data_IF_644365387842
#
_entry.id   IF_644365387842
#
_cell.length_a   1.000
_cell.length_b   1.000
_cell.length_c   1.000
_cell.angle_alpha   90.00
_cell.angle_beta   90.00
_cell.angle_gamma   90.00
#
_symmetry.space_group_name_H-M   'P 1'
#
loop_
_entity.id
_entity.type
_entity.pdbx_description
1 polymer ?
#
# COMPACT_ATOMS: atom_id res chain seq x y z
N UNK A 1 -33.72 0.53 -10.45
CA UNK A 1 -32.92 1.94 -11.21
C UNK A 1 -31.54 2.10 -11.43
N UNK A 2 -30.96 2.32 -13.03
CA UNK A 2 -29.81 2.26 -12.98
C UNK A 2 -29.61 3.55 -13.20
N UNK A 3 -28.48 3.40 -12.35
CA UNK A 3 -27.61 4.61 -11.63
C UNK A 3 -26.72 4.70 -13.10
N UNK A 4 -27.01 5.91 -13.62
CA UNK A 4 -26.37 6.86 -14.51
C UNK A 4 -24.32 7.09 -14.06
N UNK A 5 -24.20 6.88 -13.33
CA UNK A 5 -22.97 7.52 -12.33
C UNK A 5 -22.18 6.15 -11.71
N UNK A 6 -21.46 5.74 -12.27
CA UNK A 6 -20.15 4.57 -11.82
C UNK A 6 -19.61 5.31 -10.71
N UNK A 7 -19.78 4.54 -9.58
CA UNK A 7 -19.10 4.93 -8.32
C UNK A 7 -17.93 4.20 -8.11
N UNK A 8 -16.66 4.97 -7.60
CA UNK A 8 -15.61 4.22 -7.93
C UNK A 8 -14.42 4.70 -6.65
N UNK A 9 -14.11 3.07 -6.27
CA UNK A 9 -13.37 3.08 -5.15
C UNK A 9 -11.86 3.06 -5.58
N UNK A 10 -11.02 3.52 -5.31
CA UNK A 10 -9.89 4.10 -5.18
C UNK A 10 -8.63 3.44 -4.11
N UNK A 11 -7.63 2.94 -4.26
CA UNK A 11 -6.69 2.43 -3.95
C UNK A 11 -5.38 3.11 -3.92
N UNK A 12 -5.48 4.27 -3.45
CA UNK A 12 -4.22 5.15 -3.99
C UNK A 12 -2.70 5.10 -3.14
N UNK A 13 -2.21 4.17 -3.39
CA UNK A 13 -1.08 3.73 -2.46
C UNK A 13 -0.02 4.40 -3.38
N UNK A 14 1.07 4.24 -2.32
CA UNK A 14 2.96 4.23 -3.18
C UNK A 14 3.33 3.92 -3.27
N UNK A 15 3.15 2.61 -4.09
CA UNK A 15 3.56 1.79 -4.75
C UNK A 15 2.30 1.51 -6.20
N UNK A 16 1.76 1.84 -6.11
CA UNK A 16 0.55 1.01 -7.23
C UNK A 16 -0.77 1.99 -6.99
N UNK A 17 -1.56 2.46 -7.99
CA UNK A 17 -2.82 2.46 -7.84
C UNK A 17 -4.18 1.57 -8.32
N UNK A 18 -4.64 1.21 -7.20
CA UNK A 18 -5.99 0.34 -8.14
C UNK A 18 -7.20 0.96 -7.88
N UNK A 19 -8.18 0.81 -8.91
CA UNK A 19 -9.61 1.34 -8.95
C UNK A 19 -10.59 0.24 -9.31
N UNK A 20 -11.53 0.24 -8.11
CA UNK A 20 -12.74 -0.40 -8.38
C UNK A 20 -13.62 -0.31 -8.90
N UNK A 21 -14.67 -0.65 -9.56
CA UNK A 21 -15.69 0.37 -9.77
C UNK A 21 -16.94 -1.31 -9.59
N UNK A 22 -17.33 -0.39 -8.95
CA UNK A 22 -18.97 -1.45 -8.84
C UNK A 22 -19.44 -2.10 -9.81
N UNK A 23 -19.82 -3.48 -9.16
CA UNK A 23 -20.48 -4.14 -10.07
C UNK A 23 -19.24 -4.62 -11.32
N UNK A 24 -18.29 -4.27 -11.38
CA UNK A 24 -16.49 -4.41 -12.76
C UNK A 24 -16.05 -5.19 -11.65
N UNK A 25 -15.80 -5.02 -10.63
CA UNK A 25 -14.38 -5.21 -9.77
C UNK A 25 -13.32 -4.46 -10.04
N UNK A 26 -11.85 -5.01 -10.13
CA UNK A 26 -11.00 -4.30 -10.00
C UNK A 26 -10.74 -4.23 -11.58
N UNK A 27 -10.58 -2.79 -11.95
CA UNK A 27 -10.14 -2.34 -13.14
C UNK A 27 -9.15 -1.46 -14.30
N UNK A 28 -8.14 -1.24 -12.94
CA UNK A 28 -6.64 -0.76 -13.03
C UNK A 28 -6.02 -1.32 -11.78
N UNK A 29 -4.90 -1.76 -12.09
CA UNK A 29 -4.27 -1.76 -11.44
C UNK A 29 -2.53 -1.52 -12.11
N UNK A 30 -2.15 -0.11 -11.68
CA UNK A 30 -0.97 0.34 -12.30
C UNK A 30 0.29 1.02 -11.18
N UNK A 31 1.49 0.93 -11.66
CA UNK A 31 2.17 1.65 -10.56
C UNK A 31 2.01 3.16 -10.17
N UNK A 32 1.87 3.43 -8.84
CA UNK A 32 2.13 5.10 -9.15
C UNK A 32 3.15 5.78 -9.36
N UNK A 33 3.48 5.59 -10.86
CA UNK A 33 4.24 6.57 -11.10
C UNK A 33 4.55 8.00 -12.41
N UNK A 34 4.80 8.16 -12.57
CA UNK A 34 4.96 9.35 -13.60
C UNK A 34 5.80 9.66 -13.99
N UNK A 35 6.48 10.23 -15.50
CA UNK A 35 7.19 10.43 -16.40
C UNK A 35 6.90 12.07 -16.96
N UNK A 36 7.79 12.98 -16.89
CA UNK A 36 8.02 14.67 -17.32
C UNK A 36 8.68 14.46 -17.83
N UNK A 37 8.62 15.75 -18.95
CA UNK A 37 9.63 16.70 -19.59
C UNK A 37 10.09 17.25 -18.45
N UNK A 38 11.18 17.57 -18.38
CA UNK A 38 11.61 18.87 -17.01
C UNK A 38 11.45 20.09 -17.37
N UNK A 39 11.42 20.23 -18.85
CA UNK A 39 11.88 21.74 -19.38
C UNK A 39 10.11 21.88 -18.89
N UNK A 40 9.47 21.66 -19.77
CA UNK A 40 7.78 21.74 -19.77
C UNK A 40 7.05 21.48 -18.51
N UNK A 41 7.76 20.68 -17.93
CA UNK A 41 6.72 20.18 -17.05
C UNK A 41 5.69 19.12 -17.43
N UNK A 42 5.53 18.72 -19.05
CA UNK A 42 4.62 17.97 -19.77
C UNK A 42 4.18 16.96 -18.75
N UNK A 43 3.44 16.07 -19.27
CA UNK A 43 3.25 15.08 -18.39
C UNK A 43 3.50 14.13 -19.76
N UNK A 44 4.13 12.84 -19.75
CA UNK A 44 4.57 12.22 -20.72
C UNK A 44 4.20 10.49 -20.68
N UNK A 45 4.41 9.99 -19.82
CA UNK A 45 3.34 8.69 -19.34
C UNK A 45 3.17 8.77 -17.82
N UNK A 46 2.17 7.79 -17.38
CA UNK A 46 1.67 7.42 -16.15
C UNK A 46 1.65 5.91 -16.27
N UNK A 47 1.95 5.27 -14.84
CA UNK A 47 1.52 3.72 -14.52
C UNK A 47 2.66 2.66 -15.08
N UNK A 48 2.80 1.70 -15.64
CA UNK A 48 3.33 1.03 -16.52
C UNK A 48 4.64 1.48 -17.19
N UNK A 49 3.89 2.60 -18.11
CA UNK A 49 4.96 3.15 -19.25
C UNK A 49 6.12 4.13 -18.38
N UNK A 50 5.47 4.76 -17.47
CA UNK A 50 6.37 5.16 -16.60
C UNK A 50 7.08 4.82 -15.89
N UNK A 51 7.09 3.48 -15.49
CA UNK A 51 7.84 2.52 -14.25
C UNK A 51 9.07 2.24 -15.47
N UNK A 52 8.75 1.50 -16.84
CA UNK A 52 10.03 1.25 -17.26
C UNK A 52 10.83 2.35 -17.63
N UNK A 53 10.95 3.50 -17.41
CA UNK A 53 12.07 4.61 -17.70
C UNK A 53 12.46 4.62 -16.13
N UNK A 54 12.04 4.37 -15.35
CA UNK A 54 12.68 4.62 -13.85
C UNK A 54 14.10 4.31 -14.07
N UNK A 55 15.26 5.37 -13.70
CA UNK A 55 16.68 5.01 -13.50
C UNK A 55 17.57 5.09 -14.81
N UNK A 56 16.48 5.03 -15.97
CA UNK A 56 16.51 5.16 -17.51
C UNK A 56 16.28 6.09 -18.29
N UNK A 57 16.02 7.01 -17.46
CA UNK A 57 15.64 8.73 -18.31
C UNK A 57 16.92 9.43 -18.60
N UNK A 58 16.77 10.18 -20.08
CA UNK A 58 18.07 11.17 -20.36
C UNK A 58 17.56 12.27 -19.73
N UNK A 59 18.81 13.18 -19.58
CA UNK A 59 18.68 14.31 -18.48
C UNK A 59 17.50 15.46 -18.52
N UNK A 60 16.52 15.21 -20.08
CA UNK A 60 15.62 16.50 -19.95
C UNK A 60 14.10 15.36 -19.41
N UNK A 61 14.16 14.06 -19.14
CA UNK A 61 12.94 13.67 -18.56
C UNK A 61 13.01 13.20 -17.36
N UNK A 62 12.29 13.24 -16.62
CA UNK A 62 12.36 12.83 -15.17
C UNK A 62 10.89 11.71 -14.88
N UNK A 63 11.41 10.50 -13.86
CA UNK A 63 10.24 9.35 -13.95
C UNK A 63 10.36 9.39 -12.01
N UNK A 64 9.06 9.61 -11.77
CA UNK A 64 8.78 10.26 -9.80
C UNK A 64 7.79 9.68 -9.70
N UNK A 65 7.98 9.23 -8.45
CA UNK A 65 6.58 8.47 -7.44
C UNK A 65 6.08 9.67 -7.01
N UNK A 66 4.90 10.41 -7.01
CA UNK A 66 4.55 11.28 -6.23
C UNK A 66 3.59 11.32 -5.21
N UNK A 67 3.41 9.84 -4.74
CA UNK A 67 3.24 9.64 -3.03
C UNK A 67 4.42 9.12 -2.79
N UNK A 68 4.66 9.19 -1.57
CA UNK A 68 6.14 8.65 -0.92
C UNK A 68 5.25 8.53 0.89
N UNK A 69 5.48 7.43 1.54
CA UNK A 69 5.15 6.83 2.81
C UNK A 69 4.07 7.40 3.14
N UNK A 70 3.01 6.89 2.12
CA UNK A 70 1.66 6.76 1.92
C UNK A 70 0.81 8.16 2.09
N UNK A 71 2.03 9.39 1.49
CA UNK A 71 1.03 10.86 1.40
C UNK A 71 1.55 11.34 0.19
N UNK A 72 0.82 12.23 -0.23
CA UNK A 72 1.02 13.12 -1.03
C UNK A 72 2.28 13.85 -1.12
N UNK A 73 2.99 13.27 -1.79
CA UNK A 73 4.57 14.86 -1.82
C UNK A 73 4.76 15.72 -3.32
N UNK A 74 4.05 15.19 -4.40
CA UNK A 74 3.84 16.40 -5.13
C UNK A 74 2.37 16.08 -5.99
N UNK A 75 1.38 17.44 -5.37
CA UNK A 75 -0.06 17.51 -5.51
C UNK A 75 -0.08 17.67 -7.21
N UNK A 76 0.52 18.57 -7.23
CA UNK A 76 0.08 18.85 -9.12
C UNK A 76 0.27 17.35 -10.20
N UNK A 77 1.44 16.89 -10.08
CA UNK A 77 1.51 15.78 -10.03
C UNK A 77 0.88 14.39 -10.32
N UNK A 78 0.27 13.88 -9.23
CA UNK A 78 -1.15 13.55 -8.18
C UNK A 78 -2.10 13.78 -8.81
N UNK A 79 -2.55 14.88 -8.83
CA UNK A 79 -3.95 15.13 -9.19
C UNK A 79 -3.86 14.78 -11.13
N UNK A 80 -2.92 15.16 -11.57
CA UNK A 80 -2.18 14.51 -13.15
C UNK A 80 -2.15 13.21 -13.62
N UNK A 81 -1.86 12.11 -12.61
CA UNK A 81 -1.70 11.04 -12.50
C UNK A 81 -3.13 10.51 -12.01
N UNK A 82 -3.95 11.06 -11.23
CA UNK A 82 -5.33 10.58 -10.95
C UNK A 82 -6.42 10.90 -12.34
N UNK A 83 -6.39 12.17 -12.57
CA UNK A 83 -7.13 12.02 -14.02
C UNK A 83 -6.49 11.17 -14.69
N UNK A 84 -5.52 11.33 -15.53
CA UNK A 84 -5.53 10.15 -16.75
C UNK A 84 -5.31 8.92 -16.00
N UNK A 85 -5.70 7.71 -14.64
CA UNK A 85 -5.88 6.93 -14.26
C UNK A 85 -7.61 6.47 -14.56
N UNK A 86 -8.48 7.87 -14.14
CA UNK A 86 -9.77 8.24 -14.40
C UNK A 86 -9.73 8.00 -16.16
N UNK A 87 -9.46 9.04 -16.66
CA UNK A 87 -9.81 8.55 -17.87
C UNK A 87 -9.80 7.30 -18.80
N UNK A 88 -8.51 6.58 -18.09
CA UNK A 88 -8.34 5.02 -18.45
C UNK A 88 -9.44 4.21 -18.46
N UNK A 89 -10.24 4.15 -17.28
CA UNK A 89 -11.06 3.62 -16.86
C UNK A 89 -12.83 3.84 -17.27
N UNK A 90 -13.02 5.38 -17.24
CA UNK A 90 -14.27 5.96 -17.72
C UNK A 90 -14.44 6.18 -18.93
N UNK A 91 -13.00 6.19 -19.57
CA UNK A 91 -13.61 6.81 -20.40
C UNK A 91 -14.95 8.83 -20.76
N UNK A 92 -15.73 8.51 -21.79
CA UNK A 92 -16.22 9.73 -22.01
C UNK A 92 -17.62 9.62 -20.97
N UNK A 93 -17.90 10.24 -19.93
CA UNK A 93 -18.92 10.23 -19.31
C UNK A 93 -19.70 11.74 -18.97
N UNK A 94 -20.88 11.19 -19.32
CA UNK A 94 -21.84 12.62 -19.31
C UNK A 94 -21.79 13.05 -17.38
N UNK A 95 -21.57 12.61 -16.15
CA UNK A 95 -21.84 12.59 -15.24
C UNK A 95 -20.13 11.99 -14.35
N UNK A 96 -20.24 13.06 -13.72
CA UNK A 96 -19.26 12.69 -12.60
C UNK A 96 -19.46 12.24 -11.28
N UNK A 97 -18.26 10.68 -10.91
CA UNK A 97 -18.42 9.81 -10.72
C UNK A 97 -18.29 10.06 -9.04
N UNK A 98 -18.95 9.70 -7.97
CA UNK A 98 -18.69 9.55 -6.43
C UNK A 98 -17.16 8.71 -6.55
N UNK A 99 -16.18 9.40 -5.79
CA UNK A 99 -15.32 8.55 -5.52
C UNK A 99 -15.05 8.18 -3.79
N UNK A 100 -14.77 6.96 -3.53
CA UNK A 100 -13.87 6.85 -2.08
C UNK A 100 -12.51 6.56 -2.39
N UNK A 101 -11.78 7.19 -1.53
CA UNK A 101 -9.93 6.80 -1.70
C UNK A 101 -10.04 6.42 -0.25
N UNK A 102 -8.92 5.19 -0.23
CA UNK A 102 -8.48 5.13 0.87
C UNK A 102 -7.03 5.80 1.57
N UNK A 103 -6.83 5.75 2.54
CA UNK A 103 -5.71 6.74 3.30
C UNK A 103 -5.33 5.98 4.07
N UNK A 104 -4.04 6.05 4.77
CA UNK A 104 -3.50 5.81 5.91
C UNK A 104 -3.54 5.93 7.34
N UNK A 105 -4.28 4.97 8.44
CA UNK A 105 -4.61 5.57 9.23
C UNK A 105 -3.60 6.52 10.14
N UNK A 106 -3.75 7.41 10.73
CA UNK A 106 -3.40 8.66 11.38
C UNK A 106 -3.08 9.84 10.39
N UNK A 107 -3.35 9.87 9.21
CA UNK A 107 -3.34 10.84 7.74
C UNK A 107 -3.69 12.33 8.75
N UNK A 108 -3.15 13.43 8.36
CA UNK A 108 -3.07 14.97 9.02
C UNK A 108 -4.61 15.08 8.14
N UNK A 109 -5.20 16.14 9.13
CA UNK A 109 -6.22 16.72 8.63
C UNK A 109 -5.89 17.77 6.86
N UNK A 110 -4.46 18.24 7.29
CA UNK A 110 -3.74 18.77 5.30
C UNK A 110 -3.75 17.63 4.66
N UNK A 111 -3.29 16.44 5.25
CA UNK A 111 -3.11 15.55 4.01
C UNK A 111 -4.61 14.67 3.57
N UNK A 112 -5.38 14.98 4.31
CA UNK A 112 -6.78 14.31 4.19
C UNK A 112 -7.34 15.37 2.83
N UNK A 113 -6.96 16.63 3.33
CA UNK A 113 -7.37 17.85 2.51
C UNK A 113 -7.16 17.97 1.34
N UNK A 114 -5.66 17.33 1.00
CA UNK A 114 -4.89 17.17 -0.43
C UNK A 114 -5.43 15.85 -1.37
N UNK A 115 -5.69 14.89 -0.45
CA UNK A 115 -6.52 13.87 -1.04
C UNK A 115 -7.74 14.32 -1.56
N UNK A 116 -8.67 14.89 -0.67
CA UNK A 116 -9.80 15.02 -1.43
C UNK A 116 -9.82 16.20 -2.92
N UNK A 117 -9.23 17.29 -2.46
CA UNK A 117 -8.71 18.08 -3.54
C UNK A 117 -8.06 17.23 -4.72
N UNK A 118 -7.78 16.54 -4.82
CA UNK A 118 -7.02 15.94 -5.73
C UNK A 118 -7.84 15.06 -6.87
N UNK A 119 -9.06 14.21 -5.75
CA UNK A 119 -9.87 13.88 -6.51
C UNK A 119 -10.80 14.67 -6.96
N UNK A 120 -11.44 15.91 -6.72
CA UNK A 120 -12.28 16.68 -7.16
C UNK A 120 -11.45 17.50 -8.34
N UNK A 121 -10.45 17.26 -8.41
CA UNK A 121 -9.37 18.21 -9.34
C UNK A 121 -9.34 17.25 -10.66
N UNK A 122 -8.93 16.30 -10.09
CA UNK A 122 -9.47 15.16 -11.15
C UNK A 122 -10.42 14.39 -11.79
N UNK A 123 -11.61 15.29 -11.43
CA UNK A 123 -12.93 15.31 -12.38
C UNK A 123 -13.91 14.49 -11.22
N UNK A 124 -13.56 13.86 -9.82
CA UNK A 124 -14.83 13.36 -9.35
C UNK A 124 -15.77 14.45 -9.29
N UNK A 125 -17.19 14.34 -8.88
CA UNK A 125 -18.39 14.99 -8.15
C UNK A 125 -17.92 15.48 -6.54
N UNK A 126 -18.03 14.32 -5.75
CA UNK A 126 -17.60 14.11 -4.49
C UNK A 126 -16.35 12.55 -4.20
N UNK A 127 -15.61 13.27 -3.30
CA UNK A 127 -14.63 12.08 -2.49
C UNK A 127 -14.97 12.14 -1.17
N UNK A 128 -15.06 11.06 -0.73
CA UNK A 128 -14.99 10.23 0.63
C UNK A 128 -13.54 9.32 0.76
N UNK A 129 -13.49 9.42 1.99
CA UNK A 129 -12.23 8.98 2.33
C UNK A 129 -12.54 7.40 4.04
N UNK A 130 -12.00 6.93 3.48
CA UNK A 130 -11.72 5.68 4.52
C UNK A 130 -10.36 4.99 4.83
N UNK A 131 -10.53 4.71 5.72
CA UNK A 131 -8.99 4.03 6.10
C UNK A 131 -8.39 2.92 5.32
N UNK A 132 -7.06 2.92 5.08
CA UNK A 132 -6.78 1.45 4.87
C UNK A 132 -6.72 0.29 5.92
N UNK A 133 -6.53 0.06 6.77
CA UNK A 133 -6.89 -1.41 7.77
C UNK A 133 -8.55 -1.50 7.88
N UNK A 134 -9.56 -0.33 7.57
CA UNK A 134 -10.77 -1.40 7.60
C UNK A 134 -10.99 -1.50 6.24
N UNK A 135 -10.38 -0.70 5.19
CA UNK A 135 -11.06 -1.25 3.77
C UNK A 135 -10.22 -2.52 3.64
N UNK A 136 -9.17 -2.76 4.15
CA UNK A 136 -8.59 -4.14 4.16
C UNK A 136 -8.86 -5.21 4.83
N UNK A 137 -9.82 -4.68 5.91
CA UNK A 137 -10.49 -6.07 6.18
C UNK A 137 -11.96 -6.07 5.84
N UNK A 138 -12.51 -4.70 5.20
CA UNK A 138 -13.55 -5.32 4.58
C UNK A 138 -13.48 -6.14 3.40
N UNK A 139 -12.39 -5.68 2.74
CA UNK A 139 -11.91 -6.36 1.20
C UNK A 139 -11.73 -7.87 1.68
N UNK A 140 -10.33 -8.56 3.09
CA UNK A 140 -10.15 -9.67 3.52
C UNK A 140 -12.15 -10.53 3.41
N UNK A 141 -12.76 -9.72 3.82
CA UNK A 141 -13.96 -10.96 3.83
C UNK A 141 -14.19 -10.53 5.30
N UNK A 142 -13.70 -9.93 6.30
CA UNK A 142 -14.09 -10.03 8.22
C UNK A 142 -14.97 -9.15 7.81
N UNK A 143 -16.16 -9.94 8.91
CA UNK A 143 -17.81 -9.09 9.41
C UNK A 143 -17.44 -7.78 10.25
N UNK A 144 -16.44 -6.60 10.14
CA UNK A 144 -15.89 -5.72 11.30
C UNK A 144 -17.50 -5.44 11.97
N UNK A 145 -18.59 -5.80 11.54
CA UNK A 145 -19.66 -4.89 12.43
C UNK A 145 -20.01 -5.71 13.65
N UNK A 146 -19.53 -6.39 14.32
CA UNK A 146 -19.14 -7.49 14.88
C UNK A 146 -19.11 -7.15 16.39
N UNK A 147 -19.51 -6.99 17.74
CA UNK A 147 -18.75 -6.54 18.57
C UNK A 147 -17.55 -7.26 19.26
N UNK A 148 -16.37 -8.00 18.10
CA UNK A 148 -15.36 -8.56 18.24
C UNK A 148 -14.24 -7.84 17.59
N UNK A 149 -13.08 -8.35 18.58
CA UNK A 149 -11.87 -7.90 18.05
C UNK A 149 -11.33 -8.49 16.64
N UNK A 150 -10.77 -7.90 15.64
CA UNK A 150 -10.06 -8.08 14.55
C UNK A 150 -9.31 -7.35 14.53
N UNK A 151 -7.57 -8.15 14.36
CA UNK A 151 -6.17 -7.34 14.14
C UNK A 151 -6.00 -7.24 12.81
N UNK A 152 -5.78 -6.11 11.59
CA UNK A 152 -5.61 -5.83 10.60
C UNK A 152 -4.01 -5.48 10.60
N UNK A 153 -3.14 -6.23 9.73
CA UNK A 153 -1.97 -5.51 9.74
C UNK A 153 -1.62 -5.50 7.78
N UNK A 154 -1.65 -4.34 7.35
CA UNK A 154 -1.47 -4.04 6.01
C UNK A 154 -0.23 -3.04 5.61
N UNK A 155 1.12 -4.12 5.14
CA UNK A 155 2.09 -3.39 4.74
C UNK A 155 2.29 -3.38 3.11
N UNK A 156 2.11 -2.42 2.79
CA UNK A 156 2.19 -1.56 1.64
C UNK A 156 3.73 -1.83 0.98
N UNK A 157 3.66 -0.43 -0.09
CA UNK A 157 4.46 0.36 -0.51
C UNK A 157 5.32 0.78 0.34
N UNK A 158 4.85 1.91 1.05
CA UNK A 158 5.32 3.26 1.85
C UNK A 158 4.80 3.30 3.08
N UNK A 159 3.76 2.37 3.69
CA UNK A 159 3.68 2.22 4.92
C UNK A 159 3.32 1.02 5.31
N UNK A 160 3.61 0.44 6.79
CA UNK A 160 2.15 -0.36 7.29
C UNK A 160 1.32 -0.11 8.49
N UNK A 161 0.18 -0.32 8.06
CA UNK A 161 -0.83 0.06 8.90
C UNK A 161 -1.20 -1.28 9.78
N UNK A 162 -1.46 -0.93 11.45
CA UNK A 162 -1.77 -1.89 11.71
C UNK A 162 -2.61 -1.59 13.00
N UNK A 163 -4.09 -2.46 12.81
CA UNK A 163 -5.69 -1.78 13.34
C UNK A 163 -5.99 -3.31 14.10
N UNK A 164 -6.90 -2.47 14.87
CA UNK A 164 -7.91 -3.38 16.00
C UNK A 164 -9.11 -2.94 15.57
N UNK A 165 -9.46 -3.58 14.86
CA UNK A 165 -11.26 -3.20 14.75
C UNK A 165 -12.17 -3.29 15.06
N UNK A 166 -13.04 -2.69 15.37
CA UNK A 166 -14.19 -3.80 16.16
C UNK A 166 -15.84 -3.39 15.89
N UNK A 167 -16.97 -3.42 15.86
CA UNK A 167 -18.10 -2.79 15.31
C UNK A 167 -17.74 -1.47 14.47
N UNK A 168 -16.96 -2.02 13.20
CA UNK A 168 -17.37 -1.24 12.10
C UNK A 168 -16.53 -0.20 12.19
N UNK A 169 -15.59 0.21 13.67
CA UNK A 169 -14.72 1.59 13.79
C UNK A 169 -13.25 0.97 14.35
N UNK A 170 -12.17 1.61 14.24
CA UNK A 170 -11.21 1.29 14.56
C UNK A 170 -10.73 1.79 15.66
N UNK A 171 -10.45 1.12 16.72
CA UNK A 171 -10.09 0.73 18.48
C UNK A 171 -8.72 1.48 18.50
N UNK A 172 -8.11 0.52 18.07
CA UNK A 172 -5.97 0.93 18.22
C UNK A 172 -5.73 0.73 16.98
N UNK A 173 -5.16 1.88 16.99
CA UNK A 173 -3.74 1.51 15.22
C UNK A 173 -3.01 2.37 15.72
N UNK A 174 -1.63 2.22 14.74
CA UNK A 174 -0.71 2.57 14.41
C UNK A 174 -0.12 2.54 13.04
N UNK A 175 0.30 3.95 12.04
CA UNK A 175 1.14 3.69 11.17
C UNK A 175 2.35 4.35 10.90
N UNK A 176 3.06 3.40 10.28
CA UNK A 176 4.42 3.60 9.96
C UNK A 176 5.36 3.69 8.62
N UNK A 177 6.15 4.41 8.51
CA UNK A 177 6.34 4.91 7.14
C UNK A 177 7.78 3.45 6.75
N UNK A 178 7.23 2.18 7.06
CA UNK A 178 8.55 1.41 7.10
C UNK A 178 7.72 -0.22 6.36
N UNK A 179 7.72 -0.18 4.64
CA UNK A 179 7.21 -0.89 3.92
C UNK A 179 7.63 -1.54 3.02
N UNK A 180 7.28 -2.13 1.62
CA UNK A 180 8.03 -2.62 0.72
C UNK A 180 9.26 -1.71 -0.17
N UNK A 181 9.01 -0.06 0.10
CA UNK A 181 9.91 0.78 -0.14
C UNK A 181 11.23 0.34 0.57
N UNK A 182 10.72 0.37 1.88
CA UNK A 182 12.06 0.10 2.82
C UNK A 182 12.79 -1.25 2.86
N UNK A 183 12.22 -2.23 2.48
CA UNK A 183 12.72 -3.61 2.35
C UNK A 183 13.43 -3.74 0.83
N UNK A 184 13.15 -2.57 -0.07
CA UNK A 184 14.06 -2.17 -1.33
C UNK A 184 15.46 -1.24 -0.58
N UNK A 185 15.50 -0.64 -0.06
CA UNK A 185 16.27 0.16 0.32
C UNK A 185 17.30 -0.52 1.37
N UNK A 186 16.83 -1.47 2.03
CA UNK A 186 17.65 -2.28 2.87
C UNK A 186 18.75 -3.54 1.97
N UNK A 187 18.06 -3.80 1.09
CA UNK A 187 18.58 -4.40 -0.20
C UNK A 187 19.77 -3.73 -0.84
N UNK A 188 19.35 -2.42 -1.02
CA UNK A 188 20.38 -1.52 -1.97
C UNK A 188 21.67 -1.62 -1.12
N UNK A 189 21.59 -0.85 0.15
CA UNK A 189 22.66 -0.79 1.21
C UNK A 189 23.46 -2.58 1.79
N UNK A 190 22.61 -3.36 1.68
CA UNK A 190 23.50 -4.66 2.21
C UNK A 190 24.31 -4.82 0.83
N UNK A 191 23.85 -4.74 -0.51
CA UNK A 191 24.41 -4.70 -1.68
C UNK A 191 25.61 -4.06 -1.56
N UNK A 192 25.57 -3.11 -1.21
CA UNK A 192 26.54 -1.76 -1.50
C UNK A 192 27.45 -2.33 -0.59
N UNK A 193 27.50 -2.74 0.72
CA UNK A 193 27.81 -2.73 2.26
C UNK A 193 29.09 -4.55 2.29
N UNK A 194 27.77 -5.45 1.72
CA UNK A 194 28.38 -6.94 1.55
C UNK A 194 29.11 -7.06 0.51
N UNK A 195 28.35 -6.68 -0.65
CA UNK A 195 28.99 -7.32 -2.12
C UNK A 195 29.66 -6.18 -2.75
N UNK A 196 30.01 -5.17 -2.18
CA UNK A 196 30.46 -4.08 -2.90
C UNK A 196 30.07 -3.26 -4.24
N UNK A 197 28.77 -3.74 -4.45
CA UNK A 197 27.98 -3.98 -5.26
C UNK A 197 27.01 -2.97 -5.56
N UNK A 198 26.81 -2.09 -6.75
CA UNK A 198 25.52 -1.10 -7.22
C UNK A 198 24.14 -1.40 -7.50
N UNK A 199 23.30 -2.00 -6.43
CA UNK A 199 21.89 -2.28 -7.43
C UNK A 199 21.07 -0.77 -7.80
N UNK A 200 20.72 -1.09 -8.82
CA UNK A 200 19.07 -0.07 -8.72
C UNK A 200 17.86 -1.09 -8.07
N UNK A 201 16.84 0.28 -7.87
CA UNK A 201 15.68 -0.13 -7.40
C UNK A 201 14.86 -1.95 -7.61
N UNK A 202 15.05 -1.30 -9.15
CA UNK A 202 14.30 -2.26 -9.41
C UNK A 202 14.60 -3.66 -9.51
N UNK A 203 16.11 -3.57 -9.12
CA UNK A 203 16.87 -5.01 -9.45
C UNK A 203 16.59 -5.01 -7.36
N UNK A 204 16.47 -4.69 -6.69
CA UNK A 204 16.48 -4.78 -5.05
C UNK A 204 15.11 -5.57 -4.91
N UNK A 205 14.16 -4.36 -5.78
CA UNK A 205 12.30 -5.00 -5.46
C UNK A 205 12.17 -6.66 -6.29
N UNK A 206 12.95 -6.56 -7.42
CA UNK A 206 12.99 -8.18 -7.90
C UNK A 206 13.74 -8.84 -7.10
N UNK A 207 14.99 -9.28 -6.25
CA UNK A 207 15.53 -9.47 -5.38
C UNK A 207 14.32 -9.54 -4.20
N UNK A 208 13.83 -8.79 -3.90
CA UNK A 208 12.88 -8.68 -2.51
C UNK A 208 11.59 -9.83 -2.98
N UNK A 209 11.57 -9.97 -4.41
CA UNK A 209 10.12 -10.44 -4.64
C UNK A 209 10.50 -11.95 -4.56
N UNK A 210 11.77 -12.44 -5.26
CA UNK A 210 12.23 -13.77 -5.79
C UNK A 210 12.70 -14.55 -4.49
N UNK A 211 13.84 -14.05 -3.97
CA UNK A 211 14.45 -14.53 -2.99
C UNK A 211 14.06 -13.43 -1.46
N UNK A 212 13.48 -12.82 -0.99
CA UNK A 212 13.13 -11.96 -0.02
C UNK A 212 12.08 -12.68 1.04
N UNK A 213 12.94 -13.27 2.37
CA UNK A 213 12.59 -13.67 3.24
C UNK A 213 12.43 -12.83 4.73
N UNK A 214 11.60 -13.40 5.52
CA UNK A 214 11.86 -12.30 7.38
C UNK A 214 11.75 -13.43 7.89
N UNK A 215 11.83 -15.01 7.64
CA UNK A 215 11.69 -16.27 8.68
C UNK A 215 12.50 -17.14 8.06
N UNK A 216 13.28 -18.36 8.39
CA UNK A 216 14.23 -18.67 7.92
C UNK A 216 13.00 -20.17 7.07
N UNK A 217 13.76 -19.92 5.47
CA UNK A 217 12.83 -20.55 4.59
C UNK A 217 13.28 -22.11 4.96
N UNK A 218 12.39 -22.59 4.32
CA UNK A 218 12.77 -24.65 4.74
C UNK A 218 13.50 -24.97 3.71
N UNK A 219 13.94 -23.84 2.36
CA UNK A 219 14.49 -24.36 0.93
C UNK A 219 15.47 -23.30 1.01
N UNK A 220 17.15 -23.24 0.77
CA UNK A 220 17.15 -21.93 0.80
C UNK A 220 17.04 -21.36 -0.69
N UNK A 221 16.87 -20.19 -1.28
CA UNK A 221 16.70 -19.79 -2.62
C UNK A 221 17.84 -19.08 -2.81
N UNK A 222 18.61 -19.02 -4.16
CA UNK A 222 19.30 -17.96 -4.67
C UNK A 222 18.90 -17.31 -6.45
N UNK A 223 19.51 -16.19 -5.64
CA UNK A 223 19.44 -15.52 -7.41
C UNK A 223 20.84 -14.60 -8.01
N UNK A 224 20.89 -14.70 -9.24
CA UNK A 224 22.27 -14.29 -10.00
C UNK A 224 21.53 -12.89 -10.20
N UNK A 225 22.48 -11.61 -9.57
CA UNK A 225 22.10 -10.51 -9.27
C UNK A 225 23.13 -9.37 -10.18
N UNK A 226 22.81 -8.69 -11.33
CA UNK A 226 23.86 -7.74 -12.22
C UNK A 226 23.80 -6.45 -11.30
N UNK A 227 24.98 -6.07 -11.35
CA UNK A 227 25.35 -4.72 -10.93
C UNK A 227 26.99 -3.96 -11.44
N UNK A 228 26.75 -2.91 -10.84
CA UNK A 228 27.85 -2.19 -10.79
C UNK A 228 29.39 -1.80 -9.35
N UNK A 229 30.03 -2.83 -9.71
CA UNK A 229 31.17 -3.02 -8.91
C UNK A 229 32.06 -1.74 -8.58
N UNK A 230 31.71 -1.68 -7.12
CA UNK A 230 32.60 -0.27 -6.30
C UNK A 230 33.69 -0.29 -6.78
N UNK A 231 34.28 -1.46 -6.90
CA UNK A 231 35.86 -1.63 -6.32
C UNK A 231 36.25 -1.32 -8.20
N UNK A 232 35.81 -1.75 -9.27
CA UNK A 232 36.48 -2.07 -10.18
C UNK A 232 35.53 -1.49 -11.42
N UNK A 233 34.35 -0.54 -10.99
CA UNK A 233 33.50 0.48 -11.89
C UNK A 233 32.87 -0.56 -12.80
N UNK A 234 33.11 -1.78 -13.08
CA UNK A 234 32.58 -2.42 -14.24
C UNK A 234 31.81 -3.48 -13.64
N UNK A 235 30.75 -3.94 -14.74
CA UNK A 235 29.74 -4.82 -14.46
C UNK A 235 29.80 -6.01 -13.89
N UNK A 236 29.10 -6.27 -12.36
CA UNK A 236 29.30 -7.78 -12.06
C UNK A 236 28.75 -8.50 -11.96
N UNK A 237 28.60 -10.25 -12.10
CA UNK A 237 27.70 -10.76 -11.55
C UNK A 237 27.82 -11.95 -10.65
N UNK A 238 26.77 -11.79 -9.51
CA UNK A 238 27.15 -12.26 -8.11
C UNK A 238 25.66 -13.53 -8.20
N UNK A 239 25.36 -14.31 -7.22
CA UNK A 239 24.79 -15.34 -6.60
C UNK A 239 24.56 -14.57 -5.31
N UNK A 240 23.35 -14.73 -5.11
CA UNK A 240 22.87 -14.25 -3.70
C UNK A 240 21.54 -14.95 -3.13
N UNK A 241 21.54 -15.02 -1.88
CA UNK A 241 20.78 -16.38 -0.81
C UNK A 241 19.80 -15.55 -0.34
N UNK A 242 18.75 -16.14 0.12
CA UNK A 242 17.50 -16.31 1.04
C UNK A 242 17.85 -15.72 1.89
N UNK A 243 18.94 -16.36 2.48
CA UNK A 243 19.85 -16.16 3.95
C UNK A 243 20.43 -14.86 4.14
N UNK A 244 20.80 -13.99 3.25
CA UNK A 244 21.55 -12.97 2.63
C UNK A 244 20.40 -11.84 2.82
N UNK A 245 19.00 -12.12 2.25
CA UNK A 245 17.64 -10.94 2.22
C UNK A 245 17.63 -11.35 3.61
N UNK A 246 17.21 -12.30 4.72
CA UNK A 246 17.01 -12.56 5.78
C UNK A 246 17.92 -11.46 6.89
N UNK A 247 19.14 -11.46 6.66
CA UNK A 247 19.98 -10.43 7.38
C UNK A 247 19.54 -9.16 7.12
N UNK A 248 19.43 -8.74 5.68
CA UNK A 248 19.24 -7.11 5.31
C UNK A 248 17.54 -7.01 5.71
N UNK A 249 16.78 -7.55 6.22
CA UNK A 249 15.40 -7.32 6.47
C UNK A 249 15.24 -7.27 8.16
N UNK A 250 16.44 -7.58 8.65
CA UNK A 250 16.09 -7.54 10.34
C UNK A 250 15.78 -6.27 10.16
N UNK A 251 16.68 -5.25 10.44
CA UNK A 251 16.00 -3.50 10.63
C UNK A 251 14.46 -3.27 9.97
N UNK A 252 14.07 -3.58 9.00
CA UNK A 252 12.83 -3.01 8.88
C UNK A 252 11.70 -3.81 9.43
N UNK A 253 12.00 -5.56 9.70
CA UNK A 253 11.04 -6.36 10.29
C UNK A 253 10.96 -6.18 11.91
N UNK A 254 11.82 -5.73 12.64
CA UNK A 254 11.76 -5.04 14.21
C UNK A 254 11.32 -4.16 14.21
N UNK A 255 11.28 -3.15 13.20
CA UNK A 255 10.17 -1.81 13.54
C UNK A 255 9.07 -2.35 13.09
N UNK A 256 8.76 -3.21 11.98
CA UNK A 256 7.39 -3.36 12.04
C UNK A 256 6.99 -4.63 13.34
N UNK A 257 7.50 -4.92 14.03
CA UNK A 257 6.90 -6.12 14.90
C UNK A 257 6.94 -5.23 16.12
N UNK A 258 7.60 -4.25 16.24
CA UNK A 258 7.68 -3.44 17.74
C UNK A 258 6.38 -2.72 17.37
N UNK A 259 5.62 -2.31 16.53
CA UNK A 259 4.53 -1.56 16.44
C UNK A 259 2.83 -2.73 16.19
N UNK A 260 3.19 -4.15 16.20
CA UNK A 260 2.63 -4.62 16.23
C UNK A 260 2.13 -5.34 17.87
N UNK A 261 3.55 -5.45 18.48
CA UNK A 261 3.33 -5.49 20.61
C UNK A 261 3.18 -3.95 20.50
N UNK A 262 3.20 -2.41 20.45
CA UNK A 262 2.67 -1.69 20.79
C UNK A 262 1.20 -1.37 20.70
N UNK A 263 0.45 -1.84 19.27
CA UNK A 263 -0.72 -1.94 19.19
C UNK A 263 -1.64 -2.62 20.17
N UNK A 264 -1.12 -4.19 20.09
CA UNK A 264 -2.01 -5.29 20.86
C UNK A 264 -1.97 -4.87 22.43
N UNK A 265 -0.91 -3.96 23.28
CA UNK A 265 -0.63 -3.56 24.31
C UNK A 265 -1.20 -2.66 24.77
N UNK A 266 -1.95 -1.87 23.90
CA UNK A 266 -2.69 -0.73 24.09
C UNK A 266 -4.03 -1.19 23.70
N UNK A 267 -4.20 -2.07 23.00
CA UNK A 267 -5.73 -2.86 23.25
C UNK A 267 -6.28 -3.26 24.10
N UNK A 268 -7.53 -3.22 24.06
CA UNK A 268 -8.44 -3.28 25.63
C UNK A 268 -8.22 -5.06 25.67
N UNK A 269 -8.66 -5.41 26.57
CA UNK A 269 -8.25 -7.07 26.99
C UNK A 269 -8.82 -8.04 26.51
N UNK A 270 -10.71 -7.83 26.54
CA UNK A 270 -11.58 -7.99 25.84
C UNK A 270 -11.39 -8.62 24.28
N UNK A 271 -10.66 -7.80 23.50
CA UNK A 271 -10.28 -7.61 21.98
C UNK A 271 -9.13 -8.23 21.95
N UNK A 272 -8.53 -8.00 22.84
CA UNK A 272 -6.65 -9.06 22.59
C UNK A 272 -7.33 -10.37 22.72
N UNK A 273 -8.86 -10.90 23.42
CA UNK A 273 -8.54 -12.25 23.63
C UNK A 273 -9.40 -12.57 22.41
N UNK A 274 -10.24 -11.76 21.84
CA UNK A 274 -10.46 -12.04 20.57
C UNK A 274 -9.91 -12.46 19.33
N UNK A 275 -9.21 -11.73 19.64
CA UNK A 275 -7.72 -11.10 18.46
C UNK A 275 -7.57 -12.89 18.48
N UNK A 276 -6.79 -13.22 20.25
CA UNK A 276 -6.45 -14.62 19.96
C UNK A 276 -6.85 -15.97 19.44
N UNK A 277 -8.47 -15.35 19.70
CA UNK A 277 -9.40 -16.66 18.83
C UNK A 277 -9.67 -16.11 17.38
N UNK A 278 -9.75 -15.43 16.94
CA UNK A 278 -9.84 -14.80 14.89
C UNK A 278 -8.61 -14.80 14.35
N UNK A 279 -7.70 -14.42 15.58
CA UNK A 279 -6.59 -14.44 14.26
C UNK A 279 -5.65 -12.81 13.99
N UNK A 280 -4.55 -12.99 13.33
CA UNK A 280 -4.08 -11.92 12.49
C UNK A 280 -4.19 -11.75 11.46
N UNK A 281 -5.01 -10.80 10.41
CA UNK A 281 -4.82 -11.06 9.24
C UNK A 281 -4.13 -9.94 8.23
N UNK A 282 -3.15 -10.48 7.35
CA UNK A 282 -2.14 -9.51 7.16
C UNK A 282 -2.49 -9.21 5.37
N UNK A 283 -2.08 -7.82 4.92
CA UNK A 283 -2.49 -7.34 3.78
C UNK A 283 -2.05 -6.75 2.43
N UNK A 284 -1.84 -6.05 1.83
CA UNK A 284 -0.81 -5.45 1.01
C UNK A 284 0.63 -6.47 0.41
N UNK A 285 1.11 -5.64 -0.24
CA UNK A 285 2.33 -6.65 -1.13
C UNK A 285 3.23 -6.77 -0.47
N UNK A 286 3.26 -6.17 0.61
CA UNK A 286 5.09 -6.15 1.12
C UNK A 286 4.60 -7.53 1.90
N UNK A 287 3.46 -7.80 2.66
CA UNK A 287 3.15 -9.28 3.71
C UNK A 287 3.44 -10.28 2.78
N UNK A 288 3.34 -10.01 1.56
CA UNK A 288 3.93 -11.66 0.21
C UNK A 288 5.22 -11.72 0.98
N UNK A 289 6.08 -11.05 1.63
CA UNK A 289 7.38 -11.43 1.47
C UNK A 289 7.46 -13.00 2.24
N UNK A 290 8.10 -13.82 2.08
CA UNK A 290 8.07 -15.26 2.61
C UNK A 290 7.99 -14.85 4.16
N UNK A 291 7.48 -15.68 4.67
CA UNK A 291 7.56 -16.02 6.19
C UNK A 291 7.14 -15.19 7.34
N UNK A 292 6.36 -13.76 6.57
CA UNK A 292 5.49 -12.95 7.47
C UNK A 292 4.60 -12.99 8.48
N UNK A 293 3.72 -14.32 8.28
CA UNK A 293 3.05 -15.06 8.89
C UNK A 293 3.30 -16.03 9.71
N UNK A 294 4.47 -16.92 9.47
CA UNK A 294 5.34 -17.39 10.73
C UNK A 294 5.88 -16.77 11.27
N UNK A 295 6.72 -15.65 11.16
CA UNK A 295 7.14 -14.29 12.16
C UNK A 295 6.15 -13.55 13.08
N UNK A 296 4.99 -13.35 12.66
CA UNK A 296 4.38 -12.68 13.85
C UNK A 296 3.70 -13.67 14.02
N UNK A 297 3.28 -15.14 14.07
CA UNK A 297 2.72 -16.17 14.57
C UNK A 297 3.87 -16.25 15.37
N UNK A 298 5.10 -16.46 15.11
CA UNK A 298 6.22 -16.91 16.29
C UNK A 298 6.30 -15.96 17.19
N UNK A 299 6.59 -14.21 17.14
CA UNK A 299 6.37 -13.69 17.90
C UNK A 299 5.23 -13.15 18.62
N UNK A 300 3.99 -12.97 18.39
CA UNK A 300 2.94 -12.69 18.85
C UNK A 300 2.52 -13.65 19.69
N UNK A 301 2.45 -15.36 19.65
CA UNK A 301 1.48 -16.37 19.48
C UNK A 301 0.41 -16.67 19.17
N UNK A 302 -0.15 -15.22 18.34
CA UNK A 302 -1.78 -15.46 17.77
C UNK A 302 -1.58 -16.08 16.30
N UNK A 303 -2.40 -17.27 15.66
CA UNK A 303 -2.28 -17.41 14.55
C UNK A 303 -2.28 -16.22 13.53
N UNK A 304 -1.31 -15.84 12.52
CA UNK A 304 -1.42 -15.11 11.30
C UNK A 304 -1.43 -15.68 9.84
N UNK A 305 -2.67 -15.10 9.11
CA UNK A 305 -2.35 -15.63 7.51
C UNK A 305 -2.38 -14.11 6.74
N UNK A 306 -1.75 -14.98 5.40
CA UNK A 306 -1.28 -13.67 4.41
C UNK A 306 -3.20 -13.78 3.52
N UNK A 307 -4.15 -12.76 3.59
CA UNK A 307 -5.13 -12.59 2.82
C UNK A 307 -4.70 -12.94 1.26
N UNK A 308 -5.78 -14.01 0.84
CA UNK A 308 -5.64 -14.67 -0.92
C UNK A 308 -5.20 -13.55 -1.55
N UNK A 309 -5.91 -12.47 -1.34
CA UNK A 309 -5.90 -11.43 -2.69
C UNK A 309 -5.10 -10.20 -1.83
N UNK A 310 -3.81 -9.98 -1.14
CA UNK A 310 -3.37 -9.49 -0.17
C UNK A 310 -3.26 -8.02 -0.77
N UNK A 311 -2.72 -7.90 -2.16
CA UNK A 311 -2.77 -6.67 -2.77
C UNK A 311 -3.76 -5.97 -2.97
N UNK A 312 -4.86 -6.79 -3.22
CA UNK A 312 -6.57 -5.92 -3.64
C UNK A 312 -7.15 -5.66 -3.01
N UNK A 313 -6.78 -6.49 -1.36
CA UNK A 313 -7.74 -6.39 -0.62
C UNK A 313 -8.59 -4.59 -0.04
N UNK A 314 -7.71 -3.93 0.37
CA UNK A 314 -8.21 -2.53 0.12
C UNK A 314 -8.98 -1.89 -0.87
N UNK A 315 -8.11 -1.95 -2.12
CA UNK A 315 -9.09 -1.78 -3.13
C UNK A 315 -10.46 -2.49 -3.16
N UNK A 316 -10.70 -3.99 -2.99
CA UNK A 316 -11.82 -4.43 -2.65
C UNK A 316 -12.82 -3.81 -1.69
N UNK A 317 -12.78 -3.57 -0.93
CA UNK A 317 -12.96 -3.15 0.56
C UNK A 317 -13.11 -1.66 0.51
N UNK A 318 -12.49 -0.83 -0.37
CA UNK A 318 -12.91 0.33 -0.54
C UNK A 318 -14.10 0.57 -1.82
N UNK A 319 -14.07 -0.75 -2.32
CA UNK A 319 -15.24 -0.81 -3.69
C UNK A 319 -16.45 -0.99 -2.77
N UNK A 320 -16.12 -2.14 -1.88
CA UNK A 320 -17.56 -2.72 -1.46
C UNK A 320 -18.11 -2.12 -0.19
N UNK A 321 -17.64 -0.78 0.37
CA UNK A 321 -17.61 0.31 1.31
C UNK A 321 -18.78 1.55 0.18
N UNK A 322 -18.67 1.22 -1.15
CA UNK A 322 -19.63 2.07 -2.06
C UNK A 322 -21.23 1.86 -1.74
N UNK A 323 -21.44 0.78 -1.36
CA UNK A 323 -22.21 0.44 -1.17
C UNK A 323 -23.20 1.51 0.35
N UNK A 324 -22.56 1.82 1.24
CA UNK A 324 -22.85 2.95 2.51
C UNK A 324 -22.56 3.89 1.84
N UNK A 325 -22.56 4.88 0.77
CA UNK A 325 -22.34 5.82 0.80
C UNK A 325 -24.07 6.53 -0.02
N UNK A 326 -24.69 5.18 -0.44
CA UNK A 326 -25.51 5.96 -0.79
C UNK A 326 -27.01 6.88 0.63
N UNK A 327 -26.30 6.21 1.54
CA UNK A 327 -27.20 6.36 3.06
C UNK A 327 -26.35 7.89 3.41
N UNK A 328 -25.42 8.52 2.83
CA UNK A 328 -24.61 9.51 3.75
C UNK A 328 -25.22 10.94 3.04
N UNK A 329 -24.98 11.57 4.04
CA UNK A 329 -26.07 13.35 3.71
C UNK A 329 -24.21 13.99 3.31
N UNK A 330 -24.31 15.13 2.77
CA UNK A 330 -23.72 15.84 2.36
C UNK A 330 -22.71 16.01 3.09
N UNK A 331 -21.22 15.92 2.98
CA UNK A 331 -19.90 16.36 3.07
C UNK A 331 -18.81 15.30 2.74
N UNK A 332 -17.97 15.66 2.95
CA UNK A 332 -16.57 15.35 2.75
C UNK A 332 -16.61 14.39 4.74
N UNK A 333 -16.77 13.15 4.38
CA UNK A 333 -16.55 11.84 6.00
C UNK A 333 -16.06 11.45 5.77
N UNK A 334 -14.61 11.34 6.46
CA UNK A 334 -14.01 10.06 6.70
C UNK A 334 -14.85 8.89 7.38
N UNK A 335 -14.97 7.20 6.69
CA UNK A 335 -16.27 6.83 6.57
C UNK A 335 -15.62 6.08 8.02
N UNK A 336 -14.44 5.99 8.38
CA UNK A 336 -14.31 5.39 9.64
C UNK A 336 -14.63 5.95 11.14
N UNK A 337 -14.53 7.55 10.91
CA UNK A 337 -14.52 8.26 11.99
C UNK A 337 -16.14 8.45 12.76
N UNK A 338 -17.02 7.71 11.75
CA UNK A 338 -18.36 8.30 11.69
C UNK A 338 -19.33 8.07 13.10
N UNK A 339 -18.58 7.57 14.01
CA UNK A 339 -19.33 7.08 15.27
C UNK A 339 -18.79 8.04 16.27
N UNK A 340 -17.48 8.60 16.37
CA UNK A 340 -17.17 9.62 16.99
C UNK A 340 -18.05 11.02 17.48
N UNK A 341 -18.97 11.29 16.50
CA UNK A 341 -19.39 12.78 16.75
C UNK A 341 -20.81 12.61 16.95
N UNK A 342 -21.64 11.72 17.70
CA UNK A 342 -22.69 11.38 17.87
C UNK A 342 -22.53 11.48 19.76
#
# INVERSE_FOLDING_TARGET
MFSFTKDIGMDLGTASVLIYIKDKGIVLNEPSVVALDKNTGKLLKVGADAQAMLGRTPGNIIAIRPLREGVISDYEVTERMIKEFLHKVMGFQLFKPRIIICVPSGITEVEERAVIDAGIQAGARRVYLIEEPVAAAIGAGIDITQPEGHMIIDIGGGTSDIAVISLSGVVESSSIKIAGDQFNEAVVKYMRRKHNLLVGERTAEQMKMQIGCVFPPEEEMTMEVKGRSLITGLPELISVSSAEMLEAFEEPVERIMEEVHLVLEKTPPELVADISNNGIVMTGGGSLVRGFDKLVTARTGIHTVVAENAISCVAEGTGKSLDSVGEMKDGTMNLSRRKQIN
#
